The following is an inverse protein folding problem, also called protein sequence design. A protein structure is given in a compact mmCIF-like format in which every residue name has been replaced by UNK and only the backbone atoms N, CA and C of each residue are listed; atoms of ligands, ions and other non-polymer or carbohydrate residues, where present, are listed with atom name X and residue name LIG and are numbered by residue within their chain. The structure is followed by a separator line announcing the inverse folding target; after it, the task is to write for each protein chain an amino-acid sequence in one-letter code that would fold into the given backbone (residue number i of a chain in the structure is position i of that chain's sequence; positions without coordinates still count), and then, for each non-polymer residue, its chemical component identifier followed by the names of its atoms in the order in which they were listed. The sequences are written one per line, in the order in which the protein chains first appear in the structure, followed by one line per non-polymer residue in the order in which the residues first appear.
data_IF_165923533860
#
_entry.id   IF_165923533860
#
_cell.length_a   1.000
_cell.length_b   1.000
_cell.length_c   1.000
_cell.angle_alpha   90.00
_cell.angle_beta   90.00
_cell.angle_gamma   90.00
#
_symmetry.space_group_name_H-M   'P 1'
#
loop_
_entity.id
_entity.type
_entity.pdbx_description
1 polymer ?
#
# COMPACT_ATOMS: atom_id res chain seq x y z
N UNK A 1 -1.69 16.35 -13.34
CA UNK A 1 -1.65 15.52 -12.42
C UNK A 1 -0.73 13.89 -12.62
N UNK A 2 -0.50 13.52 -11.51
CA UNK A 2 -0.14 11.94 -10.71
C UNK A 2 -0.56 11.25 -10.15
N UNK A 3 -1.14 9.85 -9.87
CA UNK A 3 -1.97 9.15 -9.32
C UNK A 3 -0.85 8.29 -8.62
N UNK A 4 -0.21 7.95 -7.57
CA UNK A 4 0.71 7.50 -6.85
C UNK A 4 -0.13 6.41 -5.80
N UNK A 5 -0.32 5.10 -6.03
CA UNK A 5 -1.62 3.80 -5.70
C UNK A 5 -0.92 2.93 -4.24
N UNK A 6 -0.86 3.24 -2.96
CA UNK A 6 -0.62 2.13 -2.21
C UNK A 6 -1.46 0.82 -2.76
N UNK A 7 -0.74 -0.69 -2.62
CA UNK A 7 -1.17 -1.73 -3.05
C UNK A 7 -2.08 -2.40 -2.04
N UNK A 8 -1.95 -2.87 -0.62
CA UNK A 8 -2.61 -3.50 0.15
C UNK A 8 -3.76 -2.84 0.87
N UNK A 9 -4.68 -2.93 0.82
CA UNK A 9 -5.84 -2.50 1.45
C UNK A 9 -6.12 -1.09 0.94
N UNK A 10 -5.45 -0.90 -0.23
CA UNK A 10 -5.57 0.34 -1.56
C UNK A 10 -6.58 -0.37 -2.81
N UNK A 11 -5.67 -1.08 -3.81
CA UNK A 11 -5.92 -1.75 -4.95
C UNK A 11 -6.47 -2.97 -4.40
N UNK A 12 -5.54 -3.70 -3.67
CA UNK A 12 -6.31 -5.27 -3.33
C UNK A 12 -6.48 -5.48 -2.23
N UNK A 13 -8.04 -6.26 -1.75
CA UNK A 13 -8.32 -6.40 -0.61
C UNK A 13 -7.44 -8.06 0.46
N UNK A 14 -6.19 -7.79 0.78
CA UNK A 14 -5.09 -8.24 1.28
C UNK A 14 -5.20 -7.93 2.81
N UNK A 15 -5.94 -6.74 3.44
CA UNK A 15 -4.78 -6.37 4.34
C UNK A 15 -5.85 -7.34 5.77
N UNK A 16 -7.12 -8.06 5.71
CA UNK A 16 -7.53 -8.94 6.49
C UNK A 16 -6.58 -10.15 6.38
N UNK A 17 -6.14 -10.58 5.44
CA UNK A 17 -5.45 -11.55 5.15
C UNK A 17 -4.45 -11.57 6.24
N UNK A 18 -3.82 -10.40 5.64
CA UNK A 18 -2.16 -10.27 6.46
C UNK A 18 -2.82 -10.08 8.17
N UNK A 19 -3.99 -9.36 8.27
CA UNK A 19 -4.12 -9.40 9.77
C UNK A 19 -4.21 -11.03 10.60
N UNK A 20 -4.95 -11.89 9.91
CA UNK A 20 -4.91 -13.12 10.61
C UNK A 20 -3.34 -14.17 10.90
N UNK A 21 -2.59 -13.88 9.41
CA UNK A 21 -1.29 -14.16 9.24
C UNK A 21 -0.45 -13.86 11.21
N UNK A 22 -0.52 -12.53 10.68
CA UNK A 22 0.42 -11.35 12.13
C UNK A 22 -0.53 -11.73 13.13
N UNK A 23 -1.42 -12.19 13.63
CA UNK A 23 -2.05 -12.45 14.72
C UNK A 23 -1.46 -13.65 15.40
N UNK A 24 -1.73 -14.48 14.31
CA UNK A 24 -1.10 -15.56 14.64
C UNK A 24 0.67 -15.83 14.73
N UNK A 25 1.55 -15.39 14.11
CA UNK A 25 2.50 -15.29 14.25
C UNK A 25 3.23 -14.31 15.12
N UNK A 26 2.40 -13.19 15.70
CA UNK A 26 2.10 -12.37 17.13
C UNK A 26 1.97 -13.48 18.27
N UNK A 27 1.30 -13.80 18.55
CA UNK A 27 1.25 -15.16 19.05
C UNK A 27 2.63 -16.36 19.87
N UNK A 28 2.50 -16.74 18.65
CA UNK A 28 3.43 -17.46 18.14
C UNK A 28 5.14 -17.11 18.34
N UNK A 29 5.48 -15.91 18.20
CA UNK A 29 6.72 -15.54 18.55
C UNK A 29 7.26 -14.23 18.99
N UNK A 30 6.26 -13.52 19.63
CA UNK A 30 6.48 -12.58 20.59
C UNK A 30 5.58 -12.35 21.48
N UNK A 31 4.85 -13.09 21.76
CA UNK A 31 3.86 -13.19 22.81
C UNK A 31 2.96 -12.00 22.96
N UNK A 32 2.29 -11.88 21.67
CA UNK A 32 1.37 -10.57 21.24
C UNK A 32 0.49 -10.87 20.94
N UNK A 33 -0.89 -10.35 21.73
CA UNK A 33 -2.34 -9.94 20.47
C UNK A 33 -2.15 -9.18 19.89
N UNK A 34 -3.07 -9.16 18.58
CA UNK A 34 -3.40 -8.44 17.80
C UNK A 34 -2.30 -7.51 16.74
N UNK A 35 -1.12 -8.08 17.28
CA UNK A 35 -0.17 -8.09 16.20
C UNK A 35 0.11 -7.68 14.90
N UNK A 36 -1.29 -7.69 14.11
CA UNK A 36 -1.51 -7.86 12.43
C UNK A 36 -1.85 -6.32 12.59
N UNK A 37 -2.95 -5.69 13.57
CA UNK A 37 -2.90 -4.26 13.68
C UNK A 37 -1.82 -3.40 13.97
N UNK A 38 -0.66 -3.92 14.70
CA UNK A 38 0.17 -3.06 15.53
C UNK A 38 1.16 -2.51 14.14
N UNK A 39 1.43 -3.26 12.96
CA UNK A 39 2.38 -3.50 12.35
C UNK A 39 1.90 -2.95 10.33
N UNK A 40 0.23 -2.80 10.38
CA UNK A 40 0.14 -2.30 9.51
C UNK A 40 1.01 -1.33 8.75
N UNK A 41 1.13 -1.26 7.38
CA UNK A 41 2.35 -0.26 6.93
C UNK A 41 3.59 -0.95 6.99
N UNK A 42 3.92 -1.71 7.68
CA UNK A 42 5.56 -1.82 8.04
C UNK A 42 5.96 -2.63 6.83
N UNK A 43 7.37 -2.39 6.73
CA UNK A 43 7.82 -3.53 5.57
C UNK A 43 8.23 -4.76 6.32
N UNK A 44 8.95 -5.82 5.99
CA UNK A 44 9.21 -7.34 6.94
C UNK A 44 10.52 -6.81 7.36
N UNK A 45 11.24 -6.18 6.69
CA UNK A 45 12.75 -5.57 7.70
C UNK A 45 12.15 -4.47 8.65
N UNK A 46 10.79 -3.65 8.89
CA UNK A 46 10.82 -3.61 9.87
C UNK A 46 10.43 -3.87 10.92
N UNK A 47 9.54 -4.67 10.53
CA UNK A 47 8.69 -6.14 11.27
C UNK A 47 10.07 -6.72 12.32
N UNK A 48 10.86 -7.13 11.29
CA UNK A 48 11.94 -8.04 12.21
C UNK A 48 12.63 -7.41 12.80
N UNK A 49 13.39 -5.62 12.45
CA UNK A 49 14.56 -5.29 13.35
C UNK A 49 13.90 -4.72 14.78
N UNK A 50 12.02 -4.51 14.82
CA UNK A 50 11.35 -3.93 15.94
C UNK A 50 11.06 -5.14 16.67
N UNK A 51 10.67 -6.04 16.26
CA UNK A 51 9.70 -7.46 16.92
C UNK A 51 10.36 -8.43 17.28
N UNK A 52 11.46 -8.83 16.42
CA UNK A 52 12.12 -10.18 16.03
C UNK A 52 13.74 -10.16 16.48
N UNK A 53 14.22 -8.96 16.79
CA UNK A 53 15.70 -8.35 17.14
C UNK A 53 16.27 -9.51 17.95
N UNK A 54 15.43 -10.21 18.63
CA UNK A 54 15.40 -11.36 20.01
C UNK A 54 15.80 -12.65 19.32
N UNK A 55 15.48 -12.84 18.30
CA UNK A 55 15.35 -13.94 17.50
C UNK A 55 16.86 -14.41 16.54
N UNK A 56 17.01 -15.46 16.40
CA UNK A 56 17.96 -16.48 15.99
C UNK A 56 18.04 -16.02 13.88
N UNK A 57 18.77 -15.81 13.40
CA UNK A 57 18.07 -15.91 11.81
C UNK A 57 17.49 -17.13 11.38
N UNK A 58 17.29 -18.83 12.15
CA UNK A 58 16.78 -19.82 11.72
C UNK A 58 15.14 -19.20 12.17
N UNK A 59 14.94 -18.43 13.09
CA UNK A 59 13.57 -18.42 13.29
C UNK A 59 12.76 -17.12 12.44
N UNK A 60 13.93 -16.20 12.48
CA UNK A 60 13.81 -15.21 11.13
C UNK A 60 13.45 -15.40 9.51
N UNK A 61 14.13 -16.67 9.44
CA UNK A 61 13.53 -17.24 8.04
C UNK A 61 12.41 -18.41 8.10
N UNK A 62 12.15 -18.66 9.02
CA UNK A 62 10.91 -19.84 9.30
C UNK A 62 9.73 -18.61 9.26
N UNK A 63 9.63 -17.59 10.01
CA UNK A 63 8.77 -16.66 9.53
C UNK A 63 8.47 -15.91 8.32
N UNK A 64 9.71 -15.82 7.69
CA UNK A 64 9.91 -15.34 6.04
C UNK A 64 9.16 -16.39 5.40
N UNK A 65 10.01 -17.53 5.35
CA UNK A 65 9.21 -19.02 5.01
C UNK A 65 7.52 -18.78 4.93
N UNK A 66 6.85 -18.81 5.96
CA UNK A 66 5.60 -18.88 6.68
C UNK A 66 4.93 -17.98 5.72
N UNK A 67 5.15 -16.52 5.86
CA UNK A 67 4.34 -15.82 5.18
C UNK A 67 4.38 -15.39 3.39
N UNK A 68 5.71 -16.26 2.74
CA UNK A 68 6.10 -16.38 1.72
C UNK A 68 5.08 -17.78 1.13
N UNK A 69 4.51 -19.09 1.91
CA UNK A 69 3.71 -19.55 1.92
C UNK A 69 2.35 -19.05 2.14
N UNK A 70 1.91 -18.44 3.17
CA UNK A 70 0.96 -17.77 3.07
C UNK A 70 0.47 -17.13 1.75
N UNK A 71 1.56 -15.65 1.22
CA UNK A 71 1.20 -15.33 0.02
C UNK A 71 0.80 -16.24 -1.33
N UNK A 72 1.59 -17.26 -1.53
CA UNK A 72 0.50 -18.22 -2.42
C UNK A 72 -0.35 -18.35 -2.08
N UNK A 73 -1.21 -18.89 -0.89
CA UNK A 73 -2.25 -18.90 -1.20
C UNK A 73 -3.19 -17.95 -0.65
N UNK A 74 -2.93 -17.27 -0.85
CA UNK A 74 -3.70 -15.77 -1.10
C UNK A 74 -4.60 -15.67 -1.82
N UNK A 75 -5.40 -14.94 -1.87
CA UNK A 75 -6.48 -14.28 -2.53
C UNK A 75 -6.12 -12.51 -2.68
N UNK A 76 -6.33 -12.27 -4.02
CA UNK A 76 -5.82 -11.23 -4.85
C UNK A 76 -6.87 -10.26 -5.30
N UNK A 77 -7.89 -9.96 -4.64
CA UNK A 77 -9.36 -9.27 -5.38
C UNK A 77 -9.05 -8.11 -5.05
N UNK A 78 -9.18 -7.16 -6.19
CA UNK A 78 -9.64 -5.44 -6.28
C UNK A 78 -10.31 -5.41 -4.99
N UNK A 79 -10.30 -4.17 -4.47
CA UNK A 79 -10.80 -3.29 -3.96
C UNK A 79 -12.20 -2.99 -4.83
N UNK A 80 -13.30 -2.78 -4.71
CA UNK A 80 -14.47 -2.60 -5.32
C UNK A 80 -14.17 -1.09 -6.13
N UNK A 81 -14.35 -1.23 -7.61
CA UNK A 81 -14.53 -0.14 -8.40
C UNK A 81 -12.57 0.14 -8.77
N UNK A 82 -11.71 -0.27 -8.02
CA UNK A 82 -10.42 -0.37 -7.99
C UNK A 82 -9.90 -0.05 -9.63
N UNK A 83 -10.00 -1.21 -10.04
CA UNK A 83 -9.39 -1.64 -11.55
C UNK A 83 -10.27 -0.67 -12.76
N UNK A 84 -11.46 -0.59 -12.48
CA UNK A 84 -12.69 0.47 -13.62
C UNK A 84 -11.89 1.89 -13.30
N UNK A 85 -11.44 2.72 -11.72
CA UNK A 85 -10.83 3.77 -11.13
C UNK A 85 -9.28 3.93 -12.35
N UNK A 86 -8.62 2.62 -12.01
CA UNK A 86 -7.39 2.73 -13.10
C UNK A 86 -7.23 2.82 -14.46
N UNK A 87 -8.51 2.14 -14.66
CA UNK A 87 -8.71 2.42 -16.29
C UNK A 87 -9.38 3.46 -17.02
N UNK A 88 -9.79 4.45 -15.82
CA UNK A 88 -10.39 5.92 -15.93
C UNK A 88 -9.08 6.85 -16.34
N UNK A 89 -8.35 6.45 -15.26
CA UNK A 89 -7.05 7.74 -15.18
C UNK A 89 -5.95 7.39 -16.25
N UNK A 90 -6.08 5.71 -16.51
CA UNK A 90 -5.31 5.15 -18.07
C UNK A 90 -5.96 6.52 -19.40
N UNK A 91 -7.12 5.82 -19.39
CA UNK A 91 -7.84 6.57 -20.38
C UNK A 91 -8.21 7.87 -20.80
N UNK A 92 -7.71 8.91 -19.72
CA UNK A 92 -7.33 10.36 -19.36
C UNK A 92 -6.09 10.92 -19.42
N UNK A 93 -4.99 9.31 -20.17
CA UNK A 93 -3.71 9.63 -19.93
C UNK A 93 -3.10 10.22 -18.55
N UNK A 94 -3.59 9.86 -17.43
CA UNK A 94 -2.91 10.34 -15.86
C UNK A 94 -1.91 9.17 -16.23
N UNK A 95 -0.55 9.80 -16.05
CA UNK A 95 0.68 8.31 -15.13
C UNK A 95 0.07 8.28 -13.96
N UNK A 96 0.19 6.69 -14.28
CA UNK A 96 -0.11 6.20 -12.37
C UNK A 96 1.04 4.90 -11.95
N UNK A 97 1.61 5.29 -10.76
CA UNK A 97 2.27 3.75 -10.64
C UNK A 97 1.47 3.47 -8.81
N UNK A 98 1.97 1.96 -9.16
CA UNK A 98 1.94 1.20 -7.39
C UNK A 98 2.80 1.53 -6.72
N UNK A 99 2.71 2.14 -5.49
CA UNK A 99 3.83 2.55 -4.19
C UNK A 99 3.50 1.11 -3.24
N UNK A 100 4.29 0.14 -3.15
CA UNK A 100 3.79 -0.47 -2.33
C UNK A 100 4.87 -1.20 -1.50
N UNK A 101 4.86 -1.42 -0.13
CA UNK A 101 5.90 -1.86 0.61
C UNK A 101 5.91 -3.16 0.80
N UNK A 102 5.28 -3.71 -0.44
CA UNK A 102 5.39 -5.33 -0.75
C UNK A 102 6.87 -5.59 -0.92
N UNK A 103 7.33 -6.81 -1.16
CA UNK A 103 8.34 -7.25 -1.97
C UNK A 103 8.47 -8.03 -3.25
N UNK A 104 9.31 -7.98 -4.13
CA UNK A 104 9.30 -8.97 -5.18
C UNK A 104 8.56 -9.88 -5.71
N UNK A 105 9.03 -11.26 -4.36
CA UNK A 105 8.34 -11.74 -4.43
C UNK A 105 6.81 -12.23 -4.53
N UNK A 106 6.43 -11.63 -2.92
CA UNK A 106 4.82 -11.30 -3.10
C UNK A 106 4.21 -10.65 -4.26
N UNK A 107 5.04 -9.50 -5.20
CA UNK A 107 4.25 -9.32 -6.34
C UNK A 107 4.44 -10.14 -7.18
N UNK A 108 5.27 -10.95 -7.41
CA UNK A 108 5.80 -12.25 -8.15
C UNK A 108 3.93 -12.79 -8.08
N UNK A 109 3.50 -13.44 -7.62
CA UNK A 109 2.35 -14.18 -6.81
C UNK A 109 0.90 -13.14 -7.50
N UNK A 110 1.10 -11.96 -6.93
CA UNK A 110 0.30 -10.89 -7.53
C UNK A 110 -0.16 -10.91 -9.11
N UNK A 111 1.16 -11.01 -9.99
CA UNK A 111 1.47 -10.92 -11.56
C UNK A 111 0.71 -12.28 -11.79
N UNK A 112 1.07 -13.78 -11.21
CA UNK A 112 0.32 -14.54 -12.02
C UNK A 112 -1.24 -14.44 -11.23
N UNK A 113 -1.78 -14.15 -10.35
CA UNK A 113 -3.57 -13.76 -10.13
C UNK A 113 -3.55 -12.76 -11.48
N UNK A 114 -3.01 -11.55 -11.74
CA UNK A 114 -3.62 -10.39 -12.58
C UNK A 114 -2.35 -10.25 -13.27
N UNK A 115 -1.96 -11.18 -14.55
CA UNK A 115 -1.16 -10.78 -15.36
C UNK A 115 -1.09 -9.25 -16.12
N UNK A 116 -2.22 -8.79 -16.34
CA UNK A 116 -2.36 -7.06 -16.98
C UNK A 116 -2.23 -6.37 -15.55
N UNK A 117 -2.15 -6.70 -14.33
CA UNK A 117 -1.52 -5.70 -13.77
C UNK A 117 -0.89 -4.45 -13.86
N UNK A 118 0.38 -4.73 -14.75
CA UNK A 118 1.18 -4.23 -14.99
C UNK A 118 1.32 -3.02 -16.28
N UNK A 119 -0.30 -3.48 -17.29
CA UNK A 119 -0.66 -2.44 -18.28
C UNK A 119 -1.89 -1.73 -17.74
N UNK A 120 -1.95 -1.85 -16.31
CA UNK A 120 -3.21 -0.88 -15.82
C UNK A 120 -2.42 0.56 -15.53
N UNK A 121 -0.85 0.02 -14.95
CA UNK A 121 -0.40 1.35 -14.28
C UNK A 121 0.94 1.37 -15.32
N UNK A 122 1.41 2.81 -15.12
CA UNK A 122 2.87 2.84 -15.88
C UNK A 122 4.12 2.50 -15.33
N UNK A 123 4.24 2.67 -13.63
CA UNK A 123 4.63 1.61 -12.83
C UNK A 123 4.50 1.18 -11.78
N UNK A 124 5.48 0.44 -11.41
CA UNK A 124 5.36 -0.50 -10.09
C UNK A 124 6.65 -0.20 -9.44
N UNK A 125 6.78 0.42 -7.80
CA UNK A 125 7.69 -0.01 -6.82
C UNK A 125 7.47 -0.30 -6.27
N UNK A 126 8.38 -1.54 -5.30
CA UNK A 126 7.97 -2.60 -4.61
C UNK A 126 9.19 -1.77 -3.08
N UNK A 127 9.33 -2.68 -2.16
CA UNK A 127 10.29 -2.28 -1.08
C UNK A 127 12.00 -2.16 -1.69
N UNK A 128 11.88 -2.81 -2.71
CA UNK A 128 13.52 -3.08 -3.19
C UNK A 128 13.79 -1.66 -3.63
N UNK A 129 12.50 -0.72 -3.85
CA UNK A 129 13.10 0.34 -4.81
C UNK A 129 13.39 1.63 -3.72
N UNK A 130 13.18 1.80 -2.52
CA UNK A 130 13.31 2.48 -1.50
C UNK A 130 14.08 2.13 -0.38
N UNK A 131 15.23 3.10 0.29
CA UNK A 131 16.16 2.88 1.39
C UNK A 131 15.44 2.71 3.04
N UNK A 132 13.96 3.64 2.86
CA UNK A 132 13.51 3.84 3.98
C UNK A 132 12.09 3.56 3.78
N UNK A 133 11.54 2.69 4.10
CA UNK A 133 9.91 2.75 4.19
C UNK A 133 9.04 3.56 5.08
N UNK A 134 7.63 3.57 4.59
CA UNK A 134 7.10 4.55 5.46
C UNK A 134 7.25 4.22 6.65
N UNK A 135 6.75 5.71 7.44
CA UNK A 135 6.41 7.00 7.33
C UNK A 135 7.10 7.56 6.38
N UNK A 136 8.86 7.00 6.02
CA UNK A 136 9.68 8.28 5.55
C UNK A 136 8.60 8.47 4.22
N UNK A 137 8.90 9.49 3.62
CA UNK A 137 8.44 10.19 1.93
C UNK A 137 9.17 9.64 0.99
N UNK A 138 10.40 8.68 1.37
CA UNK A 138 11.19 8.55 0.12
C UNK A 138 10.48 7.58 -1.22
N UNK A 139 9.66 6.63 -0.59
CA UNK A 139 8.86 6.05 -1.65
C UNK A 139 8.26 6.60 -2.53
N UNK A 140 7.56 7.65 -2.17
CA UNK A 140 6.29 8.80 -3.38
C UNK A 140 7.09 10.05 -3.98
N UNK A 141 7.95 10.15 -3.09
CA UNK A 141 9.15 11.07 -3.69
C UNK A 141 9.76 9.99 -5.13
N UNK A 142 10.52 9.29 -5.22
CA UNK A 142 10.75 8.02 -6.35
C UNK A 142 9.35 8.32 -6.97
N UNK A 143 8.23 7.65 -7.09
CA UNK A 143 7.35 7.36 -7.61
C UNK A 143 6.67 9.05 -8.18
N UNK A 144 7.10 10.33 -7.63
CA UNK A 144 6.91 10.95 -8.42
C UNK A 144 7.62 11.81 -9.31
N UNK A 145 9.47 10.84 -9.23
CA UNK A 145 10.27 11.52 -9.98
C UNK A 145 10.00 10.78 -11.20
N UNK A 146 9.56 9.29 -10.77
CA UNK A 146 9.58 7.93 -12.10
C UNK A 146 8.66 8.60 -12.81
N UNK A 147 7.55 9.18 -12.84
CA UNK A 147 5.93 10.27 -13.50
C UNK A 147 6.30 11.56 -13.78
N UNK A 148 7.68 11.99 -13.58
CA UNK A 148 7.49 13.78 -13.94
C UNK A 148 6.53 14.27 -13.05
N UNK A 149 6.05 13.94 -12.10
CA UNK A 149 4.99 14.85 -11.16
C UNK A 149 5.86 15.98 -9.95
N UNK A 150 5.14 16.51 -9.68
CA UNK A 150 5.44 17.51 -8.41
C UNK A 150 4.83 17.02 -7.28
N UNK A 151 5.26 17.58 -5.62
CA UNK A 151 4.43 17.37 -4.81
C UNK A 151 2.64 17.88 -5.33
N UNK A 152 2.25 19.06 -5.36
CA UNK A 152 1.21 20.00 -5.56
C UNK A 152 0.47 19.09 -6.62
N UNK A 153 1.27 18.77 -8.01
CA UNK A 153 0.68 17.69 -9.03
C UNK A 153 0.33 16.17 -8.70
N UNK A 154 0.71 15.67 -7.66
CA UNK A 154 0.43 13.99 -6.90
C UNK A 154 -0.83 13.69 -5.95
N UNK A 155 -1.66 13.25 -6.51
CA UNK A 155 -2.31 12.09 -5.48
C UNK A 155 -2.16 11.16 -5.25
N UNK A 156 -2.11 10.50 -4.00
CA UNK A 156 -1.63 9.57 -3.47
C UNK A 156 -2.91 8.76 -2.69
N UNK A 157 -3.11 7.32 -2.90
CA UNK A 157 -4.09 6.65 -2.43
C UNK A 157 -3.60 6.07 -1.51
N UNK A 158 -4.12 5.79 -0.06
CA UNK A 158 -3.59 5.25 1.36
C UNK A 158 -4.86 4.74 2.18
N UNK A 159 -4.42 3.47 2.89
CA UNK A 159 -5.04 3.29 3.66
C UNK A 159 -4.30 3.16 5.33
N UNK A 160 -3.02 3.21 5.39
CA UNK A 160 -2.52 3.46 6.09
C UNK A 160 -2.34 4.54 7.13
N UNK A 161 -1.71 4.60 8.47
CA UNK A 161 -1.65 6.17 9.05
C UNK A 161 -0.02 6.05 8.48
N UNK A 162 1.24 4.67 8.61
CA UNK A 162 2.37 5.48 7.66
C UNK A 162 2.41 6.14 6.64
N UNK A 163 1.71 5.21 5.67
CA UNK A 163 1.40 5.68 4.18
C UNK A 163 0.78 6.86 4.07
N UNK A 164 -0.21 7.09 4.87
CA UNK A 164 -0.97 8.53 5.20
C UNK A 164 0.33 9.75 5.31
N UNK A 165 0.72 9.27 6.43
CA UNK A 165 1.86 10.21 7.14
C UNK A 165 3.29 10.29 6.00
N UNK A 166 3.26 9.47 5.28
CA UNK A 166 4.67 9.30 4.30
C UNK A 166 4.42 10.23 3.24
N UNK A 167 2.90 10.06 2.97
CA UNK A 167 2.27 11.10 1.48
C UNK A 167 1.82 12.54 1.44
N UNK A 168 1.46 12.66 3.10
CA UNK A 168 1.66 14.37 3.64
C UNK A 168 3.05 14.69 3.45
N UNK A 169 4.26 13.83 4.31
CA UNK A 169 5.96 14.37 4.42
C UNK A 169 6.58 14.42 2.69
N UNK A 170 5.94 13.56 2.13
CA UNK A 170 6.06 13.87 0.36
C UNK A 170 5.58 15.08 -0.07
N UNK A 171 4.65 15.76 0.31
CA UNK A 171 3.81 17.11 0.04
C UNK A 171 2.76 16.71 -0.60
N UNK A 172 2.56 15.85 -1.32
CA UNK A 172 1.53 15.21 -2.02
C UNK A 172 0.15 15.23 -1.28
N UNK A 173 -0.84 15.76 -2.09
CA UNK A 173 -2.49 15.43 -1.63
C UNK A 173 -2.86 14.34 -1.49
N UNK A 174 -3.65 14.32 -0.32
CA UNK A 174 -3.60 12.44 -0.03
C UNK A 174 -5.26 11.81 0.31
N UNK A 175 -5.13 10.87 -0.38
CA UNK A 175 -6.40 10.42 -0.31
C UNK A 175 -6.59 9.31 0.53
N UNK A 176 -7.45 9.39 1.70
CA UNK A 176 -7.44 8.11 2.62
C UNK A 176 -8.42 6.84 2.20
N UNK A 177 -8.08 5.66 2.16
CA UNK A 177 -9.04 4.48 2.13
C UNK A 177 -9.22 4.28 3.45
N UNK A 178 -10.85 3.94 3.63
CA UNK A 178 -11.07 3.49 4.89
C UNK A 178 -11.34 1.81 4.78
N UNK A 179 -10.91 1.18 4.53
CA UNK A 179 -10.79 -0.42 4.31
C UNK A 179 -10.02 -0.94 5.47
N UNK A 180 -8.65 -0.21 5.93
CA UNK A 180 -7.83 -0.39 7.03
C UNK A 180 -8.38 -0.14 8.24
N UNK A 181 -8.41 1.14 8.39
CA UNK A 181 -8.47 1.76 9.38
C UNK A 181 -10.05 2.50 9.77
N UNK A 182 -10.57 3.25 10.58
CA UNK A 182 -11.71 3.39 10.41
C UNK A 182 -11.63 5.22 10.12
N UNK A 183 -12.65 5.10 9.44
CA UNK A 183 -12.68 6.49 8.41
C UNK A 183 -12.44 7.83 9.76
N UNK A 184 -13.48 8.18 11.04
CA UNK A 184 -12.87 8.91 11.30
C UNK A 184 -11.40 8.76 12.49
N UNK A 185 -10.23 7.56 11.94
CA UNK A 185 -9.41 7.71 12.39
C UNK A 185 -8.54 8.37 11.46
N UNK A 186 -8.61 8.31 10.08
CA UNK A 186 -7.62 9.35 9.17
C UNK A 186 -8.37 9.85 8.38
N UNK A 187 -9.44 10.42 8.71
CA UNK A 187 -10.17 12.15 7.88
C UNK A 187 -9.09 13.05 8.47
N UNK A 188 -8.81 13.26 9.91
CA UNK A 188 -8.16 14.46 10.09
C UNK A 188 -6.76 13.99 9.71
N UNK A 189 -6.40 13.32 8.64
CA UNK A 189 -4.61 13.17 8.16
C UNK A 189 -5.08 13.32 6.85
N UNK A 190 -5.81 13.42 6.05
CA UNK A 190 -6.34 13.46 4.42
C UNK A 190 -7.11 14.28 4.23
N UNK A 191 -6.91 14.99 3.09
CA UNK A 191 -7.15 15.81 2.19
C UNK A 191 -8.99 15.37 1.81
N UNK A 192 -9.03 14.00 1.41
CA UNK A 192 -10.63 13.52 1.45
C UNK A 192 -10.41 12.33 1.80
N UNK A 193 -11.71 11.48 2.19
CA UNK A 193 -11.58 9.71 2.44
C UNK A 193 -12.74 9.20 1.51
N UNK A 194 -12.52 8.12 0.87
CA UNK A 194 -13.04 7.21 0.39
C UNK A 194 -13.51 5.89 1.28
N UNK A 195 -14.11 5.54 0.73
CA UNK A 195 -14.50 3.85 1.56
C UNK A 195 -13.94 2.90 0.44
N UNK A 196 -14.31 2.98 -0.91
CA UNK A 196 -13.66 2.29 -2.18
C UNK A 196 -13.64 3.13 -3.27
N UNK A 197 -13.35 2.87 -4.58
CA UNK A 197 -13.02 3.65 -5.87
C UNK A 197 -14.86 3.10 -6.55
N UNK A 198 -15.90 2.85 -5.93
CA UNK A 198 -17.39 2.79 -6.38
C UNK A 198 -17.70 3.95 -6.62
N UNK A 199 -17.36 5.06 -6.09
CA UNK A 199 -18.32 5.97 -5.91
C UNK A 199 -17.74 7.54 -6.57
N UNK A 200 -15.86 7.50 -6.83
CA UNK A 200 -14.79 8.15 -6.39
C UNK A 200 -14.87 8.69 -8.90
N UNK A 201 -14.80 9.81 -8.98
CA UNK A 201 -14.77 9.84 -10.60
C UNK A 201 -13.49 10.69 -10.36
N UNK A 202 -13.04 10.74 -11.99
CA UNK A 202 -11.67 11.68 -12.43
C UNK A 202 -12.23 13.12 -12.17
N UNK A 203 -13.60 13.53 -12.44
CA UNK A 203 -13.80 14.71 -12.38
C UNK A 203 -13.94 15.30 -10.56
N UNK A 204 -14.27 14.18 -9.90
CA UNK A 204 -14.50 14.83 -8.58
C UNK A 204 -12.48 15.23 -7.81
N UNK A 205 -11.79 14.41 -8.69
CA UNK A 205 -10.92 14.54 -8.24
C UNK A 205 -10.29 15.61 -8.47
N UNK A 206 -10.13 16.07 -9.93
CA UNK A 206 -9.91 17.42 -10.50
C UNK A 206 -10.26 18.74 -9.78
N UNK A 207 -11.51 18.36 -9.58
CA UNK A 207 -12.92 19.83 -8.75
C UNK A 207 -11.92 19.48 -7.42
N UNK A 208 -11.65 18.35 -6.69
CA UNK A 208 -11.22 18.90 -5.03
C UNK A 208 -9.97 19.62 -5.36
N UNK A 209 -9.49 19.06 -6.14
CA UNK A 209 -7.59 19.23 -6.05
C UNK A 209 -6.75 20.59 -6.79
N UNK A 210 -7.74 21.22 -7.96
CA UNK A 210 -7.79 22.15 -8.69
C UNK A 210 -6.49 21.68 -9.86
N UNK A 211 -6.64 20.57 -10.29
CA UNK A 211 -5.52 19.40 -10.97
C UNK A 211 -5.95 19.77 -12.55
#
# INVERSE_FOLDING_TARGET
MIALFDFDGVLMDTEAQYTRFWDEAGRKFVDMDGFGSIIKGQTLIQIFGKYFADRTEAELRAVEEAINEYERNMTYEFIPGAREFLNELRQAGIPTAIVTSSNNMKMAQVYKAHPDLHTLVDAILTSEHFSKSKPDPECFLKGMEMLGGTPETTVVFEDSIHGITAGRAAGANVIGLATTNKREVIEPLCDMVIDDFSNISLKELTDCFSL
#
